data_IF_739960915905
#
_entry.id   IF_739960915905
#
_cell.length_a   1.000
_cell.length_b   1.000
_cell.length_c   1.000
_cell.angle_alpha   90.00
_cell.angle_beta   90.00
_cell.angle_gamma   90.00
#
_symmetry.space_group_name_H-M   'P 1'
#
loop_
_entity.id
_entity.type
_entity.pdbx_description
1 polymer ?
#
# COMPACT_ATOMS: atom_id res chain seq x y z
N UNK A 1 -53.86 8.35 40.39
CA UNK A 1 -53.02 8.40 38.68
C UNK A 1 -51.91 9.19 39.39
N UNK A 2 -50.77 8.22 39.43
CA UNK A 2 -49.06 8.50 40.15
C UNK A 2 -48.63 9.70 38.44
N UNK A 3 -47.90 10.49 38.47
CA UNK A 3 -47.41 10.99 37.83
C UNK A 3 -46.17 10.92 37.68
N UNK A 4 -45.28 10.11 36.75
CA UNK A 4 -43.87 9.71 36.53
C UNK A 4 -43.58 11.21 36.00
N UNK A 5 -42.69 11.69 36.76
CA UNK A 5 -41.86 12.93 36.42
C UNK A 5 -40.73 12.58 35.81
N UNK A 6 -40.11 11.92 34.65
CA UNK A 6 -39.04 12.04 33.60
C UNK A 6 -38.15 13.13 33.87
N UNK A 7 -37.44 12.87 34.77
CA UNK A 7 -36.69 14.20 35.34
C UNK A 7 -35.81 13.88 33.45
N UNK A 8 -34.98 15.35 33.05
CA UNK A 8 -34.46 15.64 32.03
C UNK A 8 -32.81 15.03 32.71
N UNK A 9 -32.58 13.52 32.06
CA UNK A 9 -31.28 13.06 31.53
C UNK A 9 -30.28 14.17 30.66
N UNK A 10 -29.91 15.26 30.87
CA UNK A 10 -28.77 15.37 30.26
C UNK A 10 -27.70 14.78 30.12
N UNK A 11 -26.80 14.30 29.62
CA UNK A 11 -25.62 13.49 29.79
C UNK A 11 -24.83 14.29 30.46
N UNK A 12 -23.59 14.41 30.98
CA UNK A 12 -22.66 15.06 31.37
C UNK A 12 -22.14 15.84 30.33
N UNK A 13 -21.64 16.74 30.27
CA UNK A 13 -20.78 17.77 29.07
C UNK A 13 -19.70 17.05 29.11
N UNK A 14 -19.20 16.34 27.73
CA UNK A 14 -17.91 15.39 27.12
C UNK A 14 -17.18 16.38 28.29
N UNK A 15 -16.25 15.91 28.36
CA UNK A 15 -15.01 15.94 29.50
C UNK A 15 -14.14 17.73 28.60
N UNK A 16 -14.05 18.61 29.14
CA UNK A 16 -13.42 19.45 28.47
C UNK A 16 -12.16 19.06 28.16
N UNK A 17 -11.82 19.33 26.77
CA UNK A 17 -10.46 19.03 26.00
C UNK A 17 -9.53 17.26 25.60
N UNK A 18 -11.04 16.69 25.16
CA UNK A 18 -10.66 15.58 24.44
C UNK A 18 -10.60 15.53 22.87
N UNK A 19 -9.24 15.76 22.10
CA UNK A 19 -9.52 15.65 20.82
C UNK A 19 -9.03 13.89 19.92
N UNK A 20 -10.14 14.83 19.16
CA UNK A 20 -9.96 13.26 18.68
C UNK A 20 -9.48 13.35 16.82
N UNK A 21 -8.58 13.08 16.79
CA UNK A 21 -7.72 12.99 15.63
C UNK A 21 -7.82 12.19 13.80
N UNK A 22 -8.00 12.72 13.08
CA UNK A 22 -7.87 11.89 11.82
C UNK A 22 -7.14 12.05 11.21
N UNK A 23 -6.16 11.20 10.63
CA UNK A 23 -5.21 10.70 9.87
C UNK A 23 -5.74 10.10 8.99
N UNK A 24 -4.79 10.35 7.47
CA UNK A 24 -5.03 9.13 5.99
C UNK A 24 -3.08 9.00 5.95
N UNK A 25 -2.78 7.85 5.90
CA UNK A 25 -2.07 6.61 5.70
C UNK A 25 -1.32 6.32 4.18
N UNK A 26 -0.60 6.72 3.60
CA UNK A 26 -0.42 6.25 2.09
C UNK A 26 0.96 5.57 2.05
N UNK A 27 0.54 4.29 2.05
CA UNK A 27 1.65 3.30 1.44
C UNK A 27 1.92 3.16 0.03
N UNK A 28 2.98 3.89 -0.47
CA UNK A 28 2.49 3.70 -2.03
C UNK A 28 3.54 2.47 -2.56
N UNK A 29 3.72 2.05 -3.85
CA UNK A 29 3.76 0.96 -4.53
C UNK A 29 5.65 0.91 -4.56
N UNK A 30 5.79 -0.24 -5.06
CA UNK A 30 6.88 -0.70 -5.56
C UNK A 30 7.97 0.40 -6.55
N UNK A 31 8.78 1.11 -6.37
CA UNK A 31 9.62 1.98 -6.60
C UNK A 31 8.72 2.97 -6.89
N UNK A 32 7.64 3.16 -6.44
CA UNK A 32 6.48 4.51 -6.66
C UNK A 32 7.21 5.63 -5.53
N UNK A 33 8.07 6.93 -5.79
CA UNK A 33 7.94 7.43 -4.66
C UNK A 33 7.73 9.13 -5.82
N UNK A 34 6.59 9.72 -4.90
CA UNK A 34 6.32 11.55 -5.35
C UNK A 34 7.56 11.93 -5.47
N UNK A 35 8.31 11.90 -4.05
CA UNK A 35 9.69 13.01 -4.28
C UNK A 35 10.67 12.81 -5.32
N UNK A 36 10.90 11.39 -5.68
CA UNK A 36 11.87 11.29 -6.55
C UNK A 36 11.42 11.61 -8.37
N UNK A 37 10.11 11.50 -8.07
CA UNK A 37 9.16 11.80 -9.73
C UNK A 37 9.34 13.61 -9.45
N UNK A 38 8.97 14.35 -8.51
CA UNK A 38 9.22 15.66 -8.74
C UNK A 38 10.56 16.04 -8.66
N UNK A 39 11.36 15.43 -8.19
CA UNK A 39 12.82 15.61 -8.32
C UNK A 39 13.13 15.69 -9.77
N UNK A 40 12.95 14.42 -10.47
CA UNK A 40 13.08 14.67 -12.49
C UNK A 40 12.53 15.46 -12.87
N UNK A 41 11.26 16.37 -12.29
CA UNK A 41 10.75 16.69 -13.03
C UNK A 41 11.24 18.48 -12.65
N UNK A 42 11.65 18.35 -11.54
CA UNK A 42 12.59 19.96 -10.97
C UNK A 42 14.19 20.09 -11.70
N UNK A 43 14.51 18.76 -12.11
CA UNK A 43 15.76 18.66 -13.11
C UNK A 43 17.11 19.19 -11.15
N UNK A 44 16.58 18.35 -10.12
CA UNK A 44 17.23 18.65 -8.90
C UNK A 44 18.67 17.57 -8.85
N UNK A 45 19.43 18.22 -7.98
CA UNK A 45 20.70 17.56 -8.03
C UNK A 45 20.51 16.25 -7.47
N UNK A 46 19.70 15.44 -6.90
CA UNK A 46 19.26 14.07 -6.20
C UNK A 46 18.69 13.80 -7.50
N UNK A 47 18.47 13.87 -8.81
CA UNK A 47 18.43 13.16 -9.83
C UNK A 47 19.13 13.26 -10.71
N UNK A 48 19.78 14.22 -11.05
CA UNK A 48 21.18 14.07 -11.88
C UNK A 48 22.24 13.22 -11.29
N UNK A 49 21.98 12.96 -9.92
CA UNK A 49 22.73 11.61 -9.16
C UNK A 49 22.43 10.44 -9.15
N UNK A 50 21.02 10.58 -9.00
CA UNK A 50 20.40 9.10 -8.67
C UNK A 50 19.21 8.92 -9.84
N UNK A 51 18.84 9.19 -10.97
CA UNK A 51 17.79 9.38 -11.65
C UNK A 51 18.14 9.48 -13.17
N UNK A 52 19.06 10.15 -13.35
CA UNK A 52 19.47 10.56 -14.93
C UNK A 52 19.72 9.69 -15.61
N UNK A 53 19.72 8.21 -16.02
CA UNK A 53 19.84 7.17 -17.03
C UNK A 53 18.68 6.63 -16.94
N UNK A 54 17.90 6.87 -18.68
CA UNK A 54 16.60 6.95 -18.82
C UNK A 54 16.35 5.19 -18.98
N UNK A 55 17.44 4.17 -18.96
CA UNK A 55 17.58 3.12 -19.30
C UNK A 55 17.03 2.05 -17.80
N UNK A 56 17.22 2.79 -16.87
CA UNK A 56 17.33 2.14 -15.28
C UNK A 56 15.86 2.52 -15.07
N UNK A 57 15.12 1.61 -14.60
CA UNK A 57 13.85 1.14 -13.77
C UNK A 57 14.01 1.77 -12.52
N UNK A 58 13.48 2.88 -12.21
CA UNK A 58 14.43 3.62 -10.93
C UNK A 58 12.71 4.73 -10.40
N UNK A 59 12.88 4.74 -9.40
CA UNK A 59 11.68 5.68 -9.00
C UNK A 59 11.18 7.23 -9.34
N UNK A 60 12.70 7.40 -9.75
CA UNK A 60 12.72 8.94 -10.72
C UNK A 60 11.77 8.96 -12.10
N UNK A 61 12.22 7.96 -12.45
CA UNK A 61 11.37 7.36 -13.92
C UNK A 61 10.35 7.42 -13.83
N UNK A 62 9.59 7.35 -12.80
CA UNK A 62 8.00 6.78 -12.61
C UNK A 62 6.99 8.50 -12.68
N UNK A 63 6.05 8.17 -12.71
CA UNK A 63 4.78 9.17 -12.50
C UNK A 63 4.36 9.23 -11.18
N UNK A 64 3.07 9.97 -10.59
CA UNK A 64 2.85 9.58 -9.53
C UNK A 64 1.68 8.91 -10.02
N UNK A 65 2.11 7.60 -8.69
CA UNK A 65 0.78 7.12 -8.56
C UNK A 65 -0.64 7.40 -7.91
N UNK A 66 -1.56 6.16 -8.12
CA UNK A 66 -2.79 6.30 -7.25
C UNK A 66 -3.01 7.15 -5.94
N UNK A 67 -1.85 6.48 -5.67
CA UNK A 67 -1.29 6.40 -3.71
C UNK A 67 -1.07 8.11 -3.64
N UNK A 68 -0.35 8.67 -4.67
CA UNK A 68 0.29 9.76 -4.33
C UNK A 68 -0.94 11.04 -4.32
N UNK A 69 -1.56 10.33 -5.85
CA UNK A 69 -2.68 11.77 -6.03
C UNK A 69 -3.79 11.54 -4.87
N UNK A 70 -3.87 10.33 -4.35
CA UNK A 70 -5.35 10.58 -2.82
C UNK A 70 -4.22 11.12 -2.02
N UNK A 71 -3.36 10.91 -1.53
CA UNK A 71 -2.56 11.58 -0.39
C UNK A 71 -2.54 13.06 -0.76
N UNK A 72 -2.33 13.54 -1.97
CA UNK A 72 -2.70 14.96 -2.66
C UNK A 72 -3.95 16.05 -2.65
N UNK A 73 -4.76 14.70 -2.69
CA UNK A 73 -6.39 15.53 -2.30
C UNK A 73 -6.56 15.09 -1.33
N UNK A 74 -5.63 14.81 -0.08
CA UNK A 74 -6.40 14.26 1.18
C UNK A 74 -5.50 15.90 2.13
N UNK A 75 -6.26 16.37 3.60
CA UNK A 75 -6.30 17.33 3.95
C UNK A 75 -4.73 16.93 4.79
N UNK A 76 -3.82 17.72 3.93
CA UNK A 76 -2.66 17.83 3.84
C UNK A 76 -1.48 17.94 5.66
N UNK A 77 -2.53 18.80 6.24
CA UNK A 77 -2.13 18.66 7.74
C UNK A 77 -2.15 17.29 8.30
N UNK A 78 -3.16 16.53 7.86
CA UNK A 78 -3.70 14.96 8.44
C UNK A 78 -3.32 14.17 7.44
N UNK A 79 -2.25 14.04 6.29
CA UNK A 79 -1.72 13.16 5.33
C UNK A 79 -0.66 12.76 5.61
N UNK A 80 -0.44 11.47 5.70
CA UNK A 80 1.09 11.00 5.76
C UNK A 80 1.47 10.03 4.34
N UNK A 81 2.17 10.35 3.74
CA UNK A 81 2.86 9.79 2.35
C UNK A 81 4.15 8.62 2.74
N UNK A 82 4.19 7.59 2.56
CA UNK A 82 4.95 6.50 2.89
C UNK A 82 5.48 5.94 1.77
N UNK A 83 7.01 6.42 1.17
CA UNK A 83 7.17 6.29 -0.04
C UNK A 83 7.78 4.96 -0.54
N UNK A 84 7.22 4.29 -1.68
CA UNK A 84 7.09 2.93 -2.42
C UNK A 84 8.25 1.94 -1.86
N UNK A 85 8.17 0.59 -1.46
CA UNK A 85 9.53 -0.30 -1.31
C UNK A 85 10.41 -0.32 -2.49
N UNK A 86 11.21 -0.24 -1.57
CA UNK A 86 12.90 -0.17 -2.40
C UNK A 86 13.25 1.43 -2.95
N UNK A 87 12.19 2.27 -2.01
CA UNK A 87 12.78 3.45 -2.40
C UNK A 87 13.25 4.36 -1.13
N UNK A 88 14.01 5.47 -1.12
CA UNK A 88 14.04 6.84 -0.39
C UNK A 88 14.39 8.09 -0.82
N UNK A 89 13.09 8.85 -0.30
CA UNK A 89 13.45 10.47 -0.65
C UNK A 89 14.69 11.15 -1.38
N UNK A 90 15.05 11.14 -2.66
CA UNK A 90 15.80 11.83 -3.10
C UNK A 90 17.50 11.01 -3.20
N UNK A 91 17.13 9.65 -2.47
CA UNK A 91 18.21 9.16 -2.53
C UNK A 91 18.33 7.76 -3.64
N UNK A 92 19.50 7.31 -4.43
CA UNK A 92 18.84 5.48 -5.31
C UNK A 92 18.14 4.46 -4.41
N UNK A 93 17.69 3.90 -5.37
CA UNK A 93 16.86 2.70 -5.39
C UNK A 93 17.53 1.97 -4.27
N UNK A 94 16.78 1.01 -3.76
CA UNK A 94 17.69 0.10 -2.91
C UNK A 94 16.89 -1.80 -3.47
N UNK A 95 18.04 -2.76 -4.01
CA UNK A 95 17.75 -3.61 -4.65
C UNK A 95 17.03 -4.55 -3.62
N UNK A 96 17.36 -4.89 -2.69
CA UNK A 96 16.47 -5.62 -2.07
C UNK A 96 15.33 -5.58 -1.58
N UNK A 97 15.06 -4.37 -0.96
CA UNK A 97 13.96 -3.77 -0.93
C UNK A 97 13.06 -4.02 -2.12
N UNK A 98 13.50 -3.59 -3.46
CA UNK A 98 13.13 -4.01 -4.28
C UNK A 98 13.06 -5.04 -4.92
N UNK A 99 13.65 -5.97 -4.46
CA UNK A 99 13.55 -7.17 -5.03
C UNK A 99 12.78 -8.35 -4.34
N UNK A 100 12.53 -8.27 -2.88
CA UNK A 100 12.46 -9.25 -1.91
C UNK A 100 11.55 -8.28 -1.05
N UNK A 101 11.12 -7.33 -1.32
CA UNK A 101 10.22 -6.52 0.03
C UNK A 101 11.05 -6.55 1.20
N UNK A 102 11.95 -6.71 1.63
CA UNK A 102 12.57 -6.91 3.21
C UNK A 102 13.46 -6.02 2.87
N UNK A 103 14.86 -5.70 4.40
CA UNK A 103 15.50 -4.88 4.53
C UNK A 103 14.85 -3.55 4.91
N UNK A 104 15.77 -2.67 4.92
CA UNK A 104 15.60 -1.03 5.40
C UNK A 104 14.25 -0.56 4.93
N UNK A 105 14.11 -0.48 3.39
CA UNK A 105 13.11 0.01 2.35
C UNK A 105 12.29 -1.06 2.40
N UNK A 106 12.18 -2.19 2.81
CA UNK A 106 11.22 -3.32 2.63
C UNK A 106 9.51 -2.97 3.72
N UNK A 107 8.73 -3.96 3.25
CA UNK A 107 7.23 -3.91 3.63
C UNK A 107 7.32 -3.57 5.13
N UNK A 108 7.80 -4.34 5.66
CA UNK A 108 8.12 -4.15 7.39
C UNK A 108 8.47 -2.47 7.67
N UNK A 109 9.56 -2.45 7.23
CA UNK A 109 10.02 -1.22 7.31
C UNK A 109 9.92 -0.20 7.08
N UNK A 110 8.55 -0.18 6.09
CA UNK A 110 7.73 1.08 5.59
C UNK A 110 6.41 1.16 6.38
N UNK A 111 6.47 0.47 7.13
CA UNK A 111 4.84 0.14 8.21
C UNK A 111 5.63 0.73 9.31
N UNK A 112 6.99 0.75 9.83
CA UNK A 112 7.68 1.60 10.86
C UNK A 112 7.88 2.70 11.09
N UNK A 113 8.04 3.18 9.43
CA UNK A 113 8.19 4.83 9.26
C UNK A 113 6.38 5.07 9.59
N UNK A 114 5.76 4.89 8.86
CA UNK A 114 4.48 4.97 9.10
C UNK A 114 3.95 5.33 10.34
N UNK A 115 4.17 3.91 10.88
CA UNK A 115 4.13 4.40 12.70
C UNK A 115 4.70 5.77 13.83
N UNK A 116 5.99 5.73 12.87
CA UNK A 116 6.44 6.80 13.48
C UNK A 116 6.30 8.18 13.11
N UNK A 117 5.54 8.58 11.83
CA UNK A 117 4.90 10.14 11.42
C UNK A 117 3.53 10.31 12.16
N UNK A 118 2.84 8.77 12.10
CA UNK A 118 2.15 9.10 13.29
C UNK A 118 2.14 9.64 14.67
N UNK A 119 2.98 8.74 15.21
CA UNK A 119 3.33 8.79 16.73
C UNK A 119 3.83 10.54 16.75
N UNK A 120 4.66 10.82 15.69
CA UNK A 120 5.06 12.34 15.61
C UNK A 120 3.88 13.31 15.68
N UNK A 121 2.80 13.38 14.61
CA UNK A 121 1.86 14.03 14.52
C UNK A 121 0.88 14.34 15.59
N UNK A 122 0.82 12.77 16.81
CA UNK A 122 0.03 12.62 17.68
C UNK A 122 0.80 13.89 18.54
N UNK A 123 2.38 13.16 18.94
CA UNK A 123 3.12 14.22 19.74
C UNK A 123 2.99 15.73 19.59
N UNK A 124 2.98 16.12 17.88
CA UNK A 124 2.77 17.98 17.90
C UNK A 124 1.86 18.27 18.22
N UNK A 125 0.16 17.21 17.96
CA UNK A 125 -0.76 17.99 18.55
C UNK A 125 -0.81 17.88 19.71
N UNK A 126 -0.19 17.08 21.06
CA UNK A 126 -0.10 17.15 22.26
C UNK A 126 0.43 18.35 22.46
N UNK A 127 1.51 18.62 21.99
CA UNK A 127 2.31 19.70 22.19
C UNK A 127 1.72 21.07 21.92
N UNK A 128 1.03 21.35 20.73
CA UNK A 128 -0.06 22.37 20.81
C UNK A 128 -0.94 22.42 21.95
N UNK A 129 -1.40 21.55 22.17
CA UNK A 129 -2.61 21.37 23.13
C UNK A 129 -2.12 20.58 24.63
N UNK A 130 -1.53 21.42 25.01
CA UNK A 130 -1.03 20.39 26.40
C UNK A 130 -1.96 20.54 27.20
N UNK A 131 -3.24 21.05 27.42
CA UNK A 131 -4.45 20.47 28.57
C UNK A 131 -5.46 19.73 27.91
N UNK A 132 -4.93 19.25 26.46
CA UNK A 132 -6.32 18.31 25.81
C UNK A 132 -5.67 16.90 25.77
N UNK A 133 -7.06 16.05 25.93
CA UNK A 133 -6.23 14.63 26.14
C UNK A 133 -6.39 14.21 24.38
N UNK A 134 -5.63 13.16 24.14
CA UNK A 134 -5.56 12.85 22.55
C UNK A 134 -7.19 11.56 23.20
N UNK A 135 -7.84 11.62 22.66
CA UNK A 135 -8.72 10.61 22.85
C UNK A 135 -9.03 9.33 21.52
N UNK A 136 -9.14 9.45 20.79
CA UNK A 136 -9.57 8.52 19.32
C UNK A 136 -8.44 8.88 18.31
N UNK A 137 -7.30 8.22 17.48
CA UNK A 137 -7.24 8.42 16.42
C UNK A 137 -7.54 7.22 15.69
N UNK A 138 -8.48 8.17 14.53
CA UNK A 138 -9.06 8.07 13.24
C UNK A 138 -8.35 7.59 11.89
N UNK A 139 -8.12 6.30 11.76
CA UNK A 139 -7.46 6.13 10.62
C UNK A 139 -7.63 5.92 9.12
N UNK A 140 -7.93 6.58 8.71
CA UNK A 140 -7.81 5.89 6.87
C UNK A 140 -6.84 5.74 6.22
N UNK A 141 -6.33 4.52 6.14
CA UNK A 141 -5.09 3.73 5.45
C UNK A 141 -5.41 3.21 3.68
N UNK A 142 -4.36 4.17 2.90
CA UNK A 142 -4.55 3.64 1.89
C UNK A 142 -3.31 2.75 1.47
N UNK A 143 -2.95 2.02 -0.06
CA UNK A 143 -1.96 1.27 -0.52
C UNK A 143 -2.41 0.93 -1.87
N UNK A 144 -0.76 0.67 -2.54
CA UNK A 144 -0.87 -0.03 -3.93
C UNK A 144 0.21 -1.05 -3.87
N UNK A 145 0.03 -2.32 -4.54
CA UNK A 145 1.05 -2.75 -5.13
C UNK A 145 1.98 -3.63 -3.76
N UNK A 146 2.80 -3.83 -3.32
CA UNK A 146 3.44 -4.36 -2.03
C UNK A 146 3.50 -2.94 -1.14
N UNK A 147 2.47 -1.47 -1.60
CA UNK A 147 2.61 -0.69 -0.53
C UNK A 147 1.14 -1.45 0.06
N UNK A 148 -0.03 -1.99 -1.03
CA UNK A 148 -1.05 -2.54 -0.25
C UNK A 148 -1.26 -3.38 0.83
N UNK A 149 0.27 -4.30 0.46
CA UNK A 149 0.64 -5.09 1.48
C UNK A 149 1.10 -4.50 2.82
N UNK A 150 1.67 -3.68 2.57
CA UNK A 150 1.96 -2.83 3.86
C UNK A 150 0.96 -2.13 4.42
N UNK A 151 0.07 -1.88 3.76
CA UNK A 151 -1.05 -1.25 4.67
C UNK A 151 -2.04 -2.47 5.48
N UNK A 152 -2.47 -3.63 4.51
CA UNK A 152 -2.61 -4.66 5.55
C UNK A 152 -2.03 -5.07 6.79
N UNK A 153 -0.48 -5.13 6.52
CA UNK A 153 0.46 -5.54 7.69
C UNK A 153 0.37 -3.92 8.53
N UNK A 154 0.28 -3.15 8.40
CA UNK A 154 -0.39 -2.16 9.01
C UNK A 154 -1.51 -2.02 9.73
N UNK A 155 -3.04 -2.26 9.13
CA UNK A 155 -3.68 -2.86 10.28
C UNK A 155 -3.64 -3.91 10.95
N UNK A 156 -2.77 -4.81 10.53
CA UNK A 156 -2.79 -6.35 11.93
C UNK A 156 -1.80 -5.99 12.92
N UNK A 157 -1.03 -4.90 12.45
CA UNK A 157 0.28 -4.14 13.86
C UNK A 157 -0.77 -3.25 14.70
N UNK A 158 -1.68 -2.43 13.99
CA UNK A 158 -2.39 -1.67 14.94
C UNK A 158 -3.79 -2.12 15.96
N UNK A 159 -4.10 -3.27 14.91
CA UNK A 159 -5.28 -4.15 15.81
C UNK A 159 -4.52 -4.85 17.07
N UNK A 160 -3.58 -4.58 17.09
CA UNK A 160 -2.75 -5.69 18.02
C UNK A 160 -3.13 -4.91 19.81
N UNK A 161 -3.54 -5.75 20.59
CA UNK A 161 -3.83 -5.68 21.79
C UNK A 161 -2.58 -6.20 22.78
N UNK A 162 -2.28 -5.09 23.98
CA UNK A 162 -1.73 -5.85 24.76
C UNK A 162 -2.04 -7.40 25.19
N UNK A 163 -1.30 -8.19 25.11
CA UNK A 163 -0.92 -9.42 25.64
C UNK A 163 -0.48 -9.45 27.53
N UNK A 164 -0.99 -9.86 28.32
CA UNK A 164 -0.80 -9.83 29.83
C UNK A 164 0.25 -10.56 30.00
N UNK A 165 0.31 -11.36 29.80
CA UNK A 165 1.13 -12.99 29.76
C UNK A 165 2.72 -12.30 28.91
N UNK A 166 2.67 -11.45 27.91
CA UNK A 166 4.06 -11.17 27.54
C UNK A 166 4.57 -10.00 27.87
N UNK A 167 5.79 -9.58 28.73
CA UNK A 167 6.03 -7.77 29.06
C UNK A 167 6.30 -7.14 28.01
N UNK A 168 6.92 -7.69 26.80
CA UNK A 168 7.07 -6.69 25.47
C UNK A 168 5.63 -6.45 24.83
N UNK A 169 4.77 -7.31 24.98
CA UNK A 169 3.31 -6.31 24.49
C UNK A 169 3.08 -5.12 24.65
N UNK A 170 2.61 -5.03 23.46
CA UNK A 170 2.27 -3.61 23.58
C UNK A 170 0.75 -3.18 22.64
N UNK A 171 -0.31 -2.44 23.10
CA UNK A 171 -1.24 -1.97 22.63
C UNK A 171 -1.09 -1.17 20.76
N UNK A 172 -1.34 -1.28 20.14
CA UNK A 172 -0.98 -0.79 18.70
C UNK A 172 0.19 -1.74 17.63
N UNK A 173 0.87 -2.48 18.44
CA UNK A 173 2.34 -3.27 17.97
C UNK A 173 3.48 -1.81 17.71
N UNK A 174 3.65 -1.50 16.22
CA UNK A 174 4.38 -1.14 16.13
C UNK A 174 4.34 0.55 16.84
N UNK A 175 3.02 0.91 16.37
CA UNK A 175 2.95 2.56 16.62
C UNK A 175 2.77 2.76 18.08
N UNK A 176 2.06 1.49 18.50
CA UNK A 176 2.26 1.69 20.34
C UNK A 176 3.60 1.84 21.07
N UNK A 177 4.70 1.07 20.12
CA UNK A 177 6.23 1.33 20.74
C UNK A 177 6.47 2.72 20.45
N UNK A 178 6.19 3.23 19.10
CA UNK A 178 6.72 4.68 18.48
C UNK A 178 6.03 5.93 19.57
N UNK A 179 5.03 5.11 19.71
CA UNK A 179 4.22 6.14 20.50
C UNK A 179 4.80 6.77 22.41
N UNK A 180 5.63 5.75 22.83
CA UNK A 180 6.22 5.05 23.88
C UNK A 180 7.16 5.63 23.99
N UNK A 181 7.79 6.09 22.58
CA UNK A 181 9.24 6.84 22.75
C UNK A 181 9.46 7.99 22.53
N UNK A 182 8.38 8.67 22.39
CA UNK A 182 7.64 9.91 22.64
C UNK A 182 6.68 10.48 23.59
N UNK A 183 7.29 9.64 25.07
CA UNK A 183 6.06 9.39 26.00
C UNK A 183 4.81 10.26 25.65
N UNK A 184 4.08 9.16 24.56
CA UNK A 184 2.78 8.77 24.93
C UNK A 184 2.56 8.05 24.83
N UNK A 185 1.67 7.65 25.85
CA UNK A 185 0.95 5.83 26.67
C UNK A 185 -0.07 6.00 25.70
N UNK A 186 -0.15 4.99 25.33
CA UNK A 186 -1.23 3.91 23.93
C UNK A 186 -1.97 3.54 24.83
N UNK A 187 -2.25 3.24 25.97
CA UNK A 187 -3.44 2.62 26.81
C UNK A 187 -4.53 3.68 27.27
N UNK A 188 -3.92 5.41 26.82
CA UNK A 188 -5.16 6.49 27.36
C UNK A 188 -5.38 6.66 25.59
N UNK A 189 -5.28 6.01 24.66
CA UNK A 189 -5.62 5.98 23.20
C UNK A 189 -6.19 5.48 22.65
N UNK A 190 -7.53 5.50 22.08
CA UNK A 190 -8.13 4.68 21.24
C UNK A 190 -7.82 4.72 20.13
N UNK A 191 -7.07 3.36 19.38
CA UNK A 191 -7.21 3.58 17.57
C UNK A 191 -8.20 3.10 16.99
N UNK A 192 -9.28 3.59 15.56
CA UNK A 192 -9.77 3.21 15.19
C UNK A 192 -9.47 3.24 13.41
N UNK A 193 -9.36 2.11 12.86
CA UNK A 193 -9.61 2.21 11.68
C UNK A 193 -10.86 2.00 10.62
N UNK A 194 -10.72 3.60 9.77
CA UNK A 194 -12.15 4.05 9.19
C UNK A 194 -12.68 3.25 8.25
N UNK A 195 -10.96 3.24 7.64
CA UNK A 195 -11.13 2.98 5.95
C UNK A 195 -10.15 2.59 5.55
N UNK A 196 -10.10 1.09 4.73
CA UNK A 196 -8.97 0.27 4.03
C UNK A 196 -9.30 0.36 2.80
N UNK A 197 -8.85 1.38 1.81
CA UNK A 197 -8.78 1.30 0.21
C UNK A 197 -7.43 1.17 0.17
N UNK A 198 -7.32 -0.14 -0.87
CA UNK A 198 -6.27 -0.45 -1.53
C UNK A 198 -6.26 -1.20 -3.26
N UNK A 199 -5.33 -0.94 -3.79
CA UNK A 199 -5.17 -1.37 -5.27
C UNK A 199 -4.59 -2.24 -5.30
N UNK A 200 -4.99 -3.29 -5.95
CA UNK A 200 -4.01 -4.47 -6.60
C UNK A 200 -3.02 -5.10 -6.11
N UNK A 201 -3.43 -5.49 -4.69
CA UNK A 201 -2.29 -5.83 -4.11
C UNK A 201 -1.59 -7.30 -4.21
N UNK A 202 0.05 -7.01 -3.90
CA UNK A 202 1.30 -8.09 -4.29
C UNK A 202 1.65 -8.32 -3.13
N UNK A 203 2.24 -9.59 -3.14
CA UNK A 203 2.37 -10.60 -2.04
C UNK A 203 4.10 -10.45 -2.10
N UNK A 204 5.09 -10.22 -2.61
CA UNK A 204 6.11 -10.56 -3.09
C UNK A 204 6.86 -10.52 -1.69
N UNK A 205 6.83 -11.05 -0.39
CA UNK A 205 8.12 -10.75 0.67
C UNK A 205 8.84 -11.90 0.89
N UNK A 206 9.82 -11.95 1.21
CA UNK A 206 11.00 -12.80 1.68
C UNK A 206 11.97 -12.05 2.56
N UNK A 207 11.69 -12.97 4.21
CA UNK A 207 12.66 -12.33 4.78
C UNK A 207 14.21 -12.81 4.56
N UNK A 208 14.57 -14.24 3.63
CA UNK A 208 15.61 -14.92 3.49
C UNK A 208 15.97 -14.36 2.25
N UNK A 209 17.06 -13.29 1.92
CA UNK A 209 17.45 -13.17 0.02
C UNK A 209 18.38 -13.68 -0.11
N UNK A 210 18.76 -14.72 0.51
CA UNK A 210 19.85 -16.34 0.13
C UNK A 210 18.25 -17.61 -0.48
N UNK A 211 17.42 -16.93 -0.43
CA UNK A 211 16.55 -18.00 -1.28
C UNK A 211 16.10 -17.70 -2.46
N UNK A 212 15.92 -18.52 -3.49
CA UNK A 212 15.95 -17.92 -4.52
C UNK A 212 14.37 -17.66 -5.33
N UNK A 213 13.04 -16.98 -4.82
CA UNK A 213 12.17 -17.11 -5.45
C UNK A 213 11.41 -16.77 -4.30
N UNK A 214 10.36 -15.46 -4.25
CA UNK A 214 9.40 -15.00 -3.39
C UNK A 214 8.41 -15.82 -3.55
N UNK A 215 7.63 -16.91 -2.28
CA UNK A 215 6.57 -17.43 -2.35
C UNK A 215 5.09 -16.71 -1.90
N UNK A 216 4.10 -16.12 -3.23
CA UNK A 216 3.29 -15.86 -2.82
C UNK A 216 2.29 -16.22 -1.54
N UNK A 217 2.07 -17.74 -1.48
CA UNK A 217 1.33 -17.80 -0.59
C UNK A 217 1.73 -18.01 0.47
N UNK A 218 3.03 -18.00 1.14
CA UNK A 218 3.72 -18.01 2.38
C UNK A 218 3.22 -16.36 2.95
N UNK A 219 3.82 -15.27 1.42
CA UNK A 219 3.82 -13.91 2.50
C UNK A 219 2.07 -13.77 2.96
N UNK A 220 1.02 -14.44 2.62
CA UNK A 220 -0.06 -13.98 3.57
C UNK A 220 0.09 -14.43 5.26
N UNK A 221 0.38 -15.30 5.05
CA UNK A 221 1.00 -15.88 6.43
C UNK A 221 2.12 -14.62 7.35
N UNK A 222 3.38 -14.95 7.18
CA UNK A 222 4.25 -14.07 7.07
C UNK A 222 3.86 -12.43 7.60
N UNK A 223 3.03 -12.04 7.04
CA UNK A 223 2.21 -10.92 6.94
C UNK A 223 1.44 -10.38 7.27
N UNK A 224 0.59 -11.36 8.01
CA UNK A 224 -0.69 -11.54 8.45
C UNK A 224 -1.86 -10.66 7.81
N UNK A 225 -1.50 -10.65 6.56
CA UNK A 225 -2.40 -9.97 4.63
C UNK A 225 -3.78 -10.03 5.22
N UNK A 226 -4.38 -11.41 5.98
CA UNK A 226 -5.55 -11.55 6.20
C UNK A 226 -6.47 -10.97 7.51
N UNK A 227 -5.53 -10.34 8.32
CA UNK A 227 -6.33 -10.12 9.94
C UNK A 227 -6.27 -8.29 9.26
N UNK A 228 -7.22 -7.92 8.79
CA UNK A 228 -7.80 -6.63 8.21
C UNK A 228 -8.74 -6.02 8.93
N UNK A 229 -9.86 -7.55 9.37
CA UNK A 229 -10.81 -7.57 9.82
C UNK A 229 -11.39 -6.39 11.07
N UNK A 230 -10.72 -5.52 11.08
CA UNK A 230 -10.72 -3.86 12.00
C UNK A 230 -11.05 -3.18 11.34
N UNK A 231 -10.85 -3.24 10.03
CA UNK A 231 -11.25 -1.73 9.78
C UNK A 231 -12.74 -1.76 9.16
N UNK A 232 -13.38 -0.51 9.32
CA UNK A 232 -14.66 -0.66 9.11
C UNK A 232 -15.62 -0.80 7.92
N UNK A 233 -14.62 -0.08 7.03
CA UNK A 233 -14.77 -0.27 5.59
C UNK A 233 -13.64 -0.73 4.91
N UNK A 234 -13.70 -1.80 3.90
CA UNK A 234 -12.65 -2.05 3.44
C UNK A 234 -13.02 -2.32 1.59
N UNK A 235 -12.11 -1.86 0.71
CA UNK A 235 -12.18 -1.80 -0.40
C UNK A 235 -10.82 -1.96 -1.42
N UNK A 236 -10.88 -3.02 -2.16
CA UNK A 236 -9.58 -3.27 -3.03
C UNK A 236 -10.24 -3.31 -4.61
N UNK A 237 -9.55 -2.83 -5.34
CA UNK A 237 -9.94 -2.53 -6.48
C UNK A 237 -8.47 -3.06 -7.30
N UNK A 238 -8.57 -4.22 -8.29
CA UNK A 238 -7.65 -5.11 -9.06
C UNK A 238 -7.64 -5.22 -10.16
N UNK A 239 -6.74 -5.45 -11.14
CA UNK A 239 -6.61 -6.02 -12.47
C UNK A 239 -7.04 -7.33 -12.84
N UNK A 240 -7.80 -6.54 -13.92
CA UNK A 240 -8.67 -8.12 -13.97
C UNK A 240 -8.03 -8.87 -15.03
N UNK A 241 -6.47 -8.45 -15.67
CA UNK A 241 -5.60 -8.95 -16.86
C UNK A 241 -4.66 -8.64 -16.78
N UNK A 242 -4.21 -8.62 -15.40
CA UNK A 242 -2.93 -9.12 -15.62
C UNK A 242 -2.37 -10.29 -16.10
N UNK A 243 -1.11 -9.69 -16.88
CA UNK A 243 -0.33 -11.25 -17.23
C UNK A 243 1.17 -11.17 -17.14
N UNK A 244 1.73 -10.76 -16.46
CA UNK A 244 2.82 -10.42 -15.95
C UNK A 244 3.35 -11.62 -14.41
N UNK A 245 4.87 -12.41 -14.81
CA UNK A 245 5.33 -13.50 -13.83
C UNK A 245 5.45 -12.82 -12.59
N UNK A 246 5.46 -11.36 -11.90
CA UNK A 246 5.81 -10.94 -11.30
C UNK A 246 4.77 -10.55 -10.25
N UNK A 247 3.47 -10.24 -10.54
CA UNK A 247 2.36 -9.17 -10.38
C UNK A 247 1.25 -9.93 -9.65
N UNK A 248 0.97 -11.25 -9.48
CA UNK A 248 0.27 -12.06 -8.84
C UNK A 248 -0.77 -11.37 -7.71
N UNK A 249 -2.09 -11.70 -7.76
CA UNK A 249 -2.81 -10.92 -7.01
C UNK A 249 -2.98 -11.55 -5.72
N UNK A 250 -2.55 -10.69 -4.53
CA UNK A 250 -3.11 -11.47 -3.01
C UNK A 250 -4.80 -10.75 -2.95
N UNK A 251 -5.66 -11.35 -3.45
CA UNK A 251 -7.02 -10.90 -2.73
C UNK A 251 -7.80 -10.85 -1.23
N UNK A 252 -8.80 -10.06 -1.20
CA UNK A 252 -9.13 -10.07 0.61
C UNK A 252 -10.06 -11.03 0.74
N UNK A 253 -10.20 -12.58 0.41
CA UNK A 253 -10.48 -13.63 0.80
C UNK A 253 -9.98 -14.43 2.08
N UNK A 254 -10.97 -14.48 2.80
CA UNK A 254 -10.46 -15.35 3.91
C UNK A 254 -11.11 -16.68 4.19
N UNK A 255 -10.80 -18.13 4.93
CA UNK A 255 -11.90 -19.18 4.95
C UNK A 255 -12.27 -19.28 6.34
N UNK A 256 -13.49 -18.70 6.35
CA UNK A 256 -14.35 -18.54 8.02
C UNK A 256 -14.73 -20.28 7.99
N UNK A 257 -14.20 -20.71 9.13
CA UNK A 257 -14.32 -22.16 9.81
C UNK A 257 -15.84 -22.18 10.34
N UNK A 258 -16.09 -21.14 11.20
CA UNK A 258 -17.42 -21.35 11.21
C UNK A 258 -18.67 -21.55 10.19
N UNK A 259 -18.57 -20.80 9.19
CA UNK A 259 -19.22 -21.23 7.60
C UNK A 259 -19.07 -21.78 7.06
N UNK A 260 -17.76 -22.57 7.42
CA UNK A 260 -17.17 -23.66 6.27
C UNK A 260 -17.05 -23.15 4.68
N UNK A 261 -16.75 -21.73 4.49
CA UNK A 261 -16.62 -21.04 3.38
C UNK A 261 -15.66 -20.18 3.40
N UNK A 262 -15.12 -19.37 1.59
CA UNK A 262 -14.82 -18.45 1.51
C UNK A 262 -15.64 -16.92 2.14
N UNK A 263 -15.01 -16.23 2.39
CA UNK A 263 -15.53 -14.82 2.90
C UNK A 263 -14.85 -13.98 2.31
N UNK A 264 -15.23 -13.02 1.76
CA UNK A 264 -14.62 -11.36 1.48
C UNK A 264 -14.78 -10.60 2.52
N UNK A 265 -13.81 -10.07 3.48
CA UNK A 265 -13.26 -8.79 4.01
C UNK A 265 -13.68 -7.90 3.60
N UNK A 266 -14.58 -7.74 2.79
CA UNK A 266 -14.91 -6.12 2.00
C UNK A 266 -15.08 -6.48 1.11
N UNK A 267 -15.24 -4.96 0.36
CA UNK A 267 -15.58 -4.84 -1.19
C UNK A 267 -14.56 -5.13 -2.29
N UNK A 268 -14.32 -6.38 -3.30
CA UNK A 268 -13.27 -6.40 -4.10
C UNK A 268 -14.11 -5.93 -5.24
N UNK A 269 -13.29 -5.53 -6.00
CA UNK A 269 -13.92 -4.71 -7.66
C UNK A 269 -12.70 -4.97 -8.73
N UNK A 270 -12.85 -5.44 -9.64
CA UNK A 270 -11.85 -6.06 -10.78
C UNK A 270 -12.34 -5.00 -11.44
N UNK A 271 -10.93 -4.36 -12.32
CA UNK A 271 -11.32 -3.44 -13.51
C UNK A 271 -10.85 -3.42 -14.53
N UNK A 272 -11.02 -3.82 -16.23
CA UNK A 272 -10.15 -3.99 -17.36
C UNK A 272 -8.57 -3.02 -17.02
N UNK A 273 -7.73 -4.16 -17.47
CA UNK A 273 -6.10 -3.76 -17.55
C UNK A 273 -5.39 -4.48 -16.64
N UNK A 274 -3.86 -3.68 -16.54
CA UNK A 274 -3.10 -4.88 -16.06
C UNK A 274 -2.48 -3.92 -14.25
N UNK A 275 -2.28 -4.21 -13.58
CA UNK A 275 -1.28 -4.01 -12.62
C UNK A 275 -1.48 -1.89 -12.54
N UNK A 276 -0.59 -1.63 -13.16
CA UNK A 276 -0.51 0.16 -13.43
C UNK A 276 -1.64 0.80 -13.97
N UNK A 277 -2.57 0.01 -14.31
CA UNK A 277 -3.77 0.40 -14.96
C UNK A 277 -4.52 0.72 -13.49
N UNK A 278 -4.44 -0.16 -12.59
CA UNK A 278 -5.27 -0.22 -11.32
C UNK A 278 -4.54 0.98 -10.64
N UNK A 279 -3.42 1.13 -10.07
CA UNK A 279 -2.54 1.56 -9.22
C UNK A 279 -1.68 3.06 -9.48
N UNK A 280 -1.76 2.98 -11.03
CA UNK A 280 -1.23 4.27 -11.74
C UNK A 280 0.38 3.70 -11.76
N UNK A 281 1.22 5.40 -11.57
CA UNK A 281 2.84 5.50 -11.04
C UNK A 281 3.50 5.33 -12.76
N UNK A 282 2.73 5.52 -13.87
CA UNK A 282 3.68 5.62 -15.25
C UNK A 282 3.34 6.64 -16.14
N UNK A 283 4.26 7.02 -17.03
CA UNK A 283 3.98 7.94 -17.77
C UNK A 283 3.21 8.24 -18.96
N UNK A 284 2.82 8.53 -19.51
CA UNK A 284 2.26 8.33 -21.02
C UNK A 284 3.46 7.68 -21.99
N UNK A 285 3.70 7.67 -22.79
CA UNK A 285 4.52 7.10 -23.64
C UNK A 285 4.87 5.76 -23.92
N UNK A 286 5.97 5.32 -24.30
CA UNK A 286 6.26 3.58 -24.39
C UNK A 286 6.27 2.63 -23.16
N UNK A 287 5.89 1.62 -23.38
CA UNK A 287 5.86 0.48 -22.34
C UNK A 287 6.96 0.59 -22.06
N UNK A 288 7.47 -0.13 -20.19
CA UNK A 288 8.05 -0.47 -19.57
C UNK A 288 8.61 -2.11 -20.35
N UNK A 289 9.78 -3.03 -21.24
CA UNK A 289 9.76 -3.73 -21.42
C UNK A 289 9.82 -5.18 -20.26
N UNK A 290 8.97 -5.31 -19.58
CA UNK A 290 8.37 -6.13 -19.12
C UNK A 290 8.17 -7.47 -19.18
N UNK A 291 8.88 -8.71 -18.71
CA UNK A 291 8.63 -9.78 -18.76
C UNK A 291 7.28 -10.52 -18.56
N UNK A 292 7.09 -10.85 -20.08
CA UNK A 292 5.34 -11.94 -19.93
C UNK A 292 5.01 -13.35 -19.13
N UNK A 293 6.29 -13.65 -19.71
CA UNK A 293 6.35 -15.18 -19.63
C UNK A 293 7.66 -15.88 -19.66
N UNK A 294 8.48 -16.81 -18.85
CA UNK A 294 9.92 -17.39 -18.97
C UNK A 294 9.17 -18.48 -19.71
N UNK A 295 9.96 -19.29 -20.10
CA UNK A 295 9.82 -20.38 -20.98
C UNK A 295 10.12 -20.66 -22.06
N UNK A 296 10.25 -21.94 -22.62
CA UNK A 296 10.45 -23.15 -23.95
C UNK A 296 10.10 -21.49 -25.16
N UNK A 297 10.66 -21.95 -26.37
CA UNK A 297 10.27 -20.90 -27.44
C UNK A 297 8.60 -21.42 -27.73
N UNK A 298 8.51 -22.26 -27.59
CA UNK A 298 6.82 -23.37 -27.36
C UNK A 298 5.87 -22.50 -26.68
N UNK A 299 6.51 -22.27 -25.48
CA UNK A 299 5.28 -21.95 -24.52
C UNK A 299 5.35 -20.05 -24.20
N UNK A 300 6.55 -19.66 -25.34
CA UNK A 300 6.26 -18.25 -25.69
C UNK A 300 5.61 -18.05 -26.96
N UNK A 301 5.65 -18.57 -28.19
CA UNK A 301 5.13 -18.44 -29.31
C UNK A 301 3.10 -18.78 -28.54
N UNK A 302 3.25 -20.03 -27.35
CA UNK A 302 1.88 -19.96 -27.27
C UNK A 302 0.72 -18.68 -26.29
N UNK A 303 1.61 -18.58 -25.75
CA UNK A 303 1.43 -17.38 -24.50
C UNK A 303 1.44 -16.02 -25.45
N UNK A 304 2.50 -16.15 -26.73
CA UNK A 304 2.30 -14.88 -27.60
C UNK A 304 0.62 -14.71 -28.21
N UNK A 305 0.19 -16.07 -29.26
CA UNK A 305 -0.74 -16.03 -29.48
C UNK A 305 -2.01 -16.19 -28.86
N UNK A 306 -2.31 -16.09 -27.72
CA UNK A 306 -3.11 -15.96 -26.57
C UNK A 306 -3.47 -14.26 -26.47
N UNK A 307 -2.51 -14.04 -26.29
CA UNK A 307 -2.67 -12.34 -25.86
C UNK A 307 -3.22 -11.76 -26.59
N UNK A 308 -2.24 -12.23 -28.29
CA UNK A 308 -2.77 -11.37 -29.57
C UNK A 308 -4.34 -11.74 -29.84
N UNK A 309 -4.99 -12.67 -29.59
CA UNK A 309 -5.81 -13.31 -30.18
C UNK A 309 -6.89 -12.72 -28.52
N UNK A 310 -6.61 -12.73 -27.53
CA UNK A 310 -7.49 -11.42 -26.29
C UNK A 310 -7.22 -10.30 -27.23
N UNK A 311 -6.66 -9.48 -27.42
CA UNK A 311 -6.46 -8.25 -27.86
C UNK A 311 -5.65 -7.24 -27.15
N UNK A 312 -4.89 -7.54 -26.28
CA UNK A 312 -4.18 -7.41 -25.72
C UNK A 312 -2.65 -6.31 -26.23
N UNK A 313 -2.67 -7.46 -27.32
CA UNK A 313 -1.44 -7.27 -28.33
C UNK A 313 -1.34 -7.06 -29.59
N UNK A 314 -0.80 -6.31 -30.19
CA UNK A 314 -0.63 -6.84 -32.03
C UNK A 314 0.64 -8.00 -31.99
N UNK A 315 0.59 -8.53 -33.04
CA UNK A 315 1.98 -9.49 -33.08
C UNK A 315 3.29 -9.01 -33.07
N UNK A 316 3.19 -7.77 -34.04
CA UNK A 316 4.77 -6.88 -33.88
C UNK A 316 5.16 -6.05 -32.58
N UNK A 317 3.80 -6.53 -31.59
CA UNK A 317 4.24 -5.97 -30.01
C UNK A 317 4.90 -6.61 -29.05
N UNK A 318 4.82 -8.10 -29.61
CA UNK A 318 5.34 -9.45 -28.62
C UNK A 318 6.81 -9.83 -29.05
N UNK A 319 7.82 -9.44 -28.56
CA UNK A 319 9.29 -9.95 -28.95
C UNK A 319 9.52 -11.48 -28.09
N UNK A 320 9.63 -12.14 -28.62
CA UNK A 320 10.27 -13.82 -28.30
C UNK A 320 11.43 -13.50 -27.93
N UNK A 321 12.34 -13.71 -27.05
CA UNK A 321 13.84 -13.67 -27.25
C UNK A 321 14.33 -15.18 -26.80
N UNK A 322 14.39 -15.87 -27.81
CA UNK A 322 14.99 -17.81 -27.91
C UNK A 322 15.65 -18.09 -26.58
N UNK A 323 17.19 -17.13 -26.76
CA UNK A 323 18.28 -17.12 -25.92
C UNK A 323 18.15 -17.00 -24.54
N UNK A 324 17.23 -15.93 -24.52
CA UNK A 324 17.00 -16.08 -23.07
C UNK A 324 15.71 -16.33 -22.27
N UNK A 325 15.11 -17.15 -23.22
CA UNK A 325 13.65 -17.40 -22.80
C UNK A 325 12.86 -17.11 -22.64
N UNK A 326 12.58 -15.60 -22.74
CA UNK A 326 11.37 -14.67 -22.22
C UNK A 326 10.74 -14.27 -23.41
N UNK A 327 9.47 -13.94 -23.05
CA UNK A 327 8.35 -13.20 -24.22
C UNK A 327 8.25 -11.85 -23.33
N UNK A 328 8.73 -10.54 -23.89
CA UNK A 328 8.57 -9.52 -23.59
C UNK A 328 7.70 -8.78 -24.53
N UNK A 329 6.63 -7.08 -23.90
CA UNK A 329 6.28 -6.39 -24.58
C UNK A 329 7.42 -5.06 -25.38
N UNK A 330 6.58 -4.63 -26.04
CA UNK A 330 6.82 -3.72 -26.64
C UNK A 330 5.84 -2.54 -27.45
N UNK A 331 4.96 -2.30 -26.47
CA UNK A 331 4.32 -1.62 -26.95
C UNK A 331 4.79 0.53 -27.25
N UNK A 332 4.43 0.95 -27.99
CA UNK A 332 4.79 2.11 -28.54
C UNK A 332 4.23 3.48 -27.72
N UNK A 333 3.20 3.35 -27.50
CA UNK A 333 2.39 4.17 -26.28
C UNK A 333 1.13 3.71 -25.32
N UNK A 334 1.35 3.99 -24.42
CA UNK A 334 0.49 3.33 -23.31
C UNK A 334 0.20 5.04 -22.39
N UNK A 335 -1.78 5.03 -22.44
CA UNK A 335 -1.93 6.07 -21.93
C UNK A 335 -2.26 5.99 -20.20
N UNK A 336 -1.76 6.59 -19.27
CA UNK A 336 -1.27 6.68 -18.03
C UNK A 336 -3.04 7.28 -17.61
N UNK A 337 -3.88 7.73 -18.62
CA UNK A 337 -5.14 8.15 -18.11
C UNK A 337 -6.21 7.12 -17.43
N UNK A 338 -5.78 5.91 -17.63
CA UNK A 338 -6.87 4.65 -17.66
C UNK A 338 -7.00 4.71 -15.98
N UNK A 339 -5.72 4.91 -15.54
CA UNK A 339 -5.64 4.52 -14.06
C UNK A 339 -6.21 5.62 -13.02
N UNK A 340 -6.91 6.92 -13.34
CA UNK A 340 -7.68 8.14 -13.25
C UNK A 340 -9.14 7.26 -12.68
N UNK A 341 -9.70 6.16 -13.59
CA UNK A 341 -10.71 5.80 -13.13
C UNK A 341 -10.89 5.19 -11.47
N UNK A 342 -10.32 3.94 -11.33
CA UNK A 342 -9.88 3.72 -10.17
C UNK A 342 -9.78 4.42 -9.36
N UNK A 343 -8.61 5.62 -9.66
CA UNK A 343 -8.74 6.72 -8.63
C UNK A 343 -9.75 7.06 -7.93
N UNK A 344 -10.58 7.72 -9.33
CA UNK A 344 -11.76 8.39 -8.76
C UNK A 344 -12.92 7.92 -7.90
N UNK A 345 -13.33 6.36 -8.04
CA UNK A 345 -13.53 5.84 -7.61
C UNK A 345 -13.81 5.40 -5.90
N UNK A 346 -12.13 5.49 -5.62
CA UNK A 346 -12.02 5.23 -4.81
C UNK A 346 -11.48 6.80 -3.58
N UNK A 347 -11.76 7.24 -4.55
CA UNK A 347 -12.32 8.78 -3.98
C UNK A 347 -13.07 9.16 -3.37
N UNK A 348 -14.24 8.58 -4.11
CA UNK A 348 -15.95 8.64 -3.66
C UNK A 348 -15.66 7.72 -2.35
#
# INVERSE_FOLDING_TARGET
MSNIVFGNYSPPPPPPNVINVVLGIFFDGTLNNKTNSDARKGNTKSYKKHGEDPSDNNSYNNDWSNIARLWDNYEKRNAIYVEGIGTTDNEGDEMDGYAYGSEDTGIKAKVVIGCQDIAEKISLLKKANPAAKIGTVILDVFGFSRGAAAARYFVHQVSKKKNTSDPKSINFGNLGTEMQKLGINPEEIKVDIRFLGIFDTVSSYSENTWTTSPNFSNDIVELHLDDIAKAKKIVHFTAENEHRINFDLTDIITYDKVKQKNVFLGIERSFPGVHSDIGGGYETGPEAKDEIINGSESVQKERKAQLVAQGWFTDKQLIIHEYRRKLSSNRELVKKTYSYIPLQFMAE
#
